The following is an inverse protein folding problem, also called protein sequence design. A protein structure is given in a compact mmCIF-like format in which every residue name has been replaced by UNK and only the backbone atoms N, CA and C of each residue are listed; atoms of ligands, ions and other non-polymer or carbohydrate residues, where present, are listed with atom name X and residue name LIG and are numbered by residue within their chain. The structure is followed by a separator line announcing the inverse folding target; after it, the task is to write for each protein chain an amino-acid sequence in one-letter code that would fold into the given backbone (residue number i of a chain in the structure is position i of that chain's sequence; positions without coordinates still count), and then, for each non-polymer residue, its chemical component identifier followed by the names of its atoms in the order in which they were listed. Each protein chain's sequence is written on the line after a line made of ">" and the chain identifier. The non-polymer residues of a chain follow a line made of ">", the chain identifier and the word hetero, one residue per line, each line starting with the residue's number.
data_IF_990961272180
#
_entry.id   IF_990961272180
#
_cell.length_a   1.000
_cell.length_b   1.000
_cell.length_c   1.000
_cell.angle_alpha   90.00
_cell.angle_beta   90.00
_cell.angle_gamma   90.00
#
_symmetry.space_group_name_H-M   'P 1'
#
loop_
_entity.id
_entity.type
_entity.pdbx_description
1 polymer ?
#
# COMPACT_ATOMS: atom_id res chain seq x y z
N UNK A 1 -3.46 13.51 34.40
CA UNK A 1 -2.91 12.72 33.20
C UNK A 1 -1.22 13.82 33.54
N UNK A 2 -0.03 13.13 33.98
CA UNK A 2 1.22 13.47 34.58
C UNK A 2 1.80 14.47 33.05
N UNK A 3 1.80 16.01 33.52
CA UNK A 3 2.66 16.74 32.55
C UNK A 3 3.69 15.68 31.85
N UNK A 4 4.93 14.75 32.89
CA UNK A 4 5.92 13.74 31.96
C UNK A 4 4.97 12.62 30.98
N UNK A 5 3.51 12.29 31.16
CA UNK A 5 3.10 11.41 30.28
C UNK A 5 2.52 12.00 29.47
N UNK A 6 1.97 13.50 29.29
CA UNK A 6 0.98 14.11 28.39
C UNK A 6 3.06 14.52 27.42
N UNK A 7 3.85 14.90 27.78
CA UNK A 7 4.88 15.07 27.17
C UNK A 7 5.70 13.40 25.78
N UNK A 8 6.10 12.78 27.04
CA UNK A 8 5.77 11.08 25.98
C UNK A 8 4.84 11.12 25.23
N UNK A 9 3.60 11.07 25.06
CA UNK A 9 2.07 11.12 24.38
C UNK A 9 2.76 11.86 23.09
N UNK A 10 2.93 13.63 23.20
CA UNK A 10 3.25 14.22 22.13
C UNK A 10 4.20 13.78 21.46
N UNK A 11 5.29 13.71 22.05
CA UNK A 11 6.93 13.14 21.65
C UNK A 11 6.80 12.12 20.60
N UNK A 12 5.85 10.99 21.14
CA UNK A 12 5.39 9.71 19.99
C UNK A 12 4.44 10.17 19.11
N UNK A 13 3.64 11.57 18.93
CA UNK A 13 2.94 11.97 18.14
C UNK A 13 3.90 12.76 17.04
N UNK A 14 4.75 13.50 17.73
CA UNK A 14 5.46 14.40 16.52
C UNK A 14 6.58 13.91 15.74
N UNK A 15 7.22 12.46 16.92
CA UNK A 15 7.90 11.49 15.57
C UNK A 15 7.42 10.92 14.75
N UNK A 16 5.95 10.72 14.51
CA UNK A 16 5.15 9.83 14.26
C UNK A 16 4.45 10.58 13.12
N UNK A 17 4.12 11.80 13.19
CA UNK A 17 3.76 12.59 12.26
C UNK A 17 5.37 13.16 11.13
N UNK A 18 6.52 13.30 12.41
CA UNK A 18 7.22 13.87 11.51
C UNK A 18 8.07 12.50 10.10
N UNK A 19 7.91 11.35 10.60
CA UNK A 19 8.11 10.08 9.91
C UNK A 19 7.13 10.15 8.85
N UNK A 20 5.95 10.13 8.84
CA UNK A 20 5.10 10.16 7.97
C UNK A 20 4.28 11.09 6.82
N UNK A 21 5.03 12.41 7.03
CA UNK A 21 4.96 13.24 6.23
C UNK A 21 6.53 12.98 5.40
N UNK A 22 7.67 12.72 6.00
CA UNK A 22 9.15 12.56 5.31
C UNK A 22 8.79 11.64 4.50
N UNK A 23 7.64 10.00 4.74
CA UNK A 23 7.33 8.82 3.90
C UNK A 23 6.14 9.37 2.93
N UNK A 24 5.25 10.29 2.88
CA UNK A 24 4.54 11.19 1.85
C UNK A 24 5.28 11.61 0.71
N UNK A 25 6.36 12.31 1.61
CA UNK A 25 7.14 13.15 0.69
C UNK A 25 7.87 12.41 -0.32
N UNK A 26 8.23 11.81 0.76
CA UNK A 26 9.55 10.30 -0.52
C UNK A 26 8.36 9.62 -1.64
N UNK A 27 7.16 9.37 -1.36
CA UNK A 27 6.46 8.77 -2.27
C UNK A 27 6.16 9.82 -3.89
N UNK A 28 5.27 10.89 -3.49
CA UNK A 28 5.66 12.00 -4.01
C UNK A 28 6.81 12.33 -5.33
N UNK A 29 7.93 12.50 -4.22
CA UNK A 29 8.78 13.02 -5.47
C UNK A 29 9.83 11.92 -6.30
N UNK A 30 8.95 10.36 -6.04
CA UNK A 30 9.26 9.37 -7.16
C UNK A 30 8.21 9.23 -8.18
N UNK A 31 7.29 10.65 -8.45
CA UNK A 31 6.19 10.47 -9.19
C UNK A 31 5.99 11.06 -10.33
N UNK A 32 7.30 12.05 -10.31
CA UNK A 32 7.44 12.52 -11.50
C UNK A 32 8.84 12.71 -12.07
N UNK A 33 9.03 11.13 -12.82
CA UNK A 33 9.38 11.27 -13.75
C UNK A 33 8.74 10.93 -15.02
N UNK A 34 8.92 11.86 -16.60
CA UNK A 34 8.53 12.21 -17.59
C UNK A 34 8.99 10.48 -18.10
N UNK A 35 8.40 9.56 -18.15
CA UNK A 35 9.13 8.79 -18.71
C UNK A 35 8.49 8.07 -20.00
N UNK A 36 8.76 7.49 -21.42
CA UNK A 36 8.53 6.75 -22.42
C UNK A 36 8.36 5.51 -22.06
N UNK A 37 8.01 4.83 -20.60
CA UNK A 37 8.62 3.93 -19.61
C UNK A 37 7.81 3.95 -18.63
N UNK A 38 6.70 3.47 -18.82
CA UNK A 38 5.44 2.86 -17.33
C UNK A 38 5.82 1.72 -16.91
N UNK A 39 6.42 1.43 -15.51
CA UNK A 39 6.33 0.55 -14.45
C UNK A 39 5.88 0.25 -13.46
N UNK A 40 5.23 -0.69 -12.98
CA UNK A 40 4.44 -1.25 -12.08
C UNK A 40 5.10 -2.95 -11.73
N UNK A 41 5.44 -2.39 -10.03
CA UNK A 41 6.07 -3.33 -9.37
C UNK A 41 4.99 -3.89 -8.18
N UNK A 42 4.71 -5.15 -7.75
CA UNK A 42 4.35 -5.26 -6.09
C UNK A 42 4.99 -7.10 -6.15
N UNK A 43 6.40 -7.16 -5.88
CA UNK A 43 6.84 -7.91 -5.67
C UNK A 43 7.34 -8.90 -6.71
N UNK A 44 6.15 -10.10 -6.55
CA UNK A 44 5.79 -11.14 -7.64
C UNK A 44 5.43 -10.60 -9.57
N UNK A 45 4.02 -9.44 -8.65
CA UNK A 45 3.37 -9.31 -10.37
C UNK A 45 4.21 -8.15 -10.65
N UNK A 46 4.43 -7.58 -11.87
CA UNK A 46 5.01 -6.74 -12.45
C UNK A 46 4.93 -5.97 -13.58
N UNK A 47 4.91 -5.24 -13.92
CA UNK A 47 4.46 -4.47 -15.67
C UNK A 47 5.89 -3.57 -15.94
N UNK A 48 6.09 -3.51 -17.62
CA UNK A 48 6.98 -2.46 -18.14
C UNK A 48 6.55 -2.22 -19.27
N UNK A 49 5.79 -1.05 -19.61
CA UNK A 49 5.14 -0.54 -20.78
C UNK A 49 6.24 0.53 -21.40
N UNK A 50 6.85 0.23 -22.58
CA UNK A 50 7.44 1.09 -23.49
C UNK A 50 7.26 1.56 -24.69
N UNK A 51 7.40 2.98 -25.05
CA UNK A 51 6.65 3.39 -26.21
C UNK A 51 7.46 3.35 -27.15
N UNK A 52 7.42 2.29 -28.61
CA UNK A 52 8.70 1.86 -29.18
C UNK A 52 8.21 2.82 -30.36
N UNK A 53 7.57 3.32 -30.63
CA UNK A 53 7.07 4.83 -31.47
C UNK A 53 6.33 5.77 -31.43
N UNK A 54 6.55 6.54 -31.62
CA UNK A 54 5.93 7.62 -31.13
C UNK A 54 4.88 8.35 -32.32
N UNK A 55 5.04 8.47 -33.28
CA UNK A 55 4.43 8.85 -34.49
C UNK A 55 2.88 7.76 -34.59
N UNK A 56 2.70 6.48 -34.10
CA UNK A 56 2.22 4.85 -34.08
C UNK A 56 1.49 5.12 -32.96
N UNK A 57 2.04 5.37 -32.33
CA UNK A 57 1.45 5.30 -30.52
C UNK A 57 1.80 3.54 -30.24
N UNK A 58 2.68 2.69 -30.23
CA UNK A 58 2.70 1.10 -30.54
C UNK A 58 3.49 1.29 -29.02
N UNK A 59 2.71 0.32 -27.84
CA UNK A 59 3.27 -0.19 -27.14
C UNK A 59 4.02 -1.45 -26.98
N UNK A 60 4.90 -1.76 -26.21
CA UNK A 60 5.24 -3.10 -26.31
C UNK A 60 5.49 -3.37 -24.66
N UNK A 61 4.90 -4.42 -24.08
CA UNK A 61 4.53 -4.81 -23.15
C UNK A 61 5.50 -5.77 -22.66
N UNK A 62 6.13 -5.59 -21.20
CA UNK A 62 6.97 -7.03 -20.10
C UNK A 62 5.66 -7.28 -19.38
N UNK A 63 5.39 -8.19 -18.99
CA UNK A 63 4.58 -8.55 -17.91
C UNK A 63 4.96 -9.88 -17.04
N UNK A 64 5.12 -9.69 -16.11
CA UNK A 64 5.57 -11.17 -15.06
C UNK A 64 4.44 -11.45 -13.83
N UNK A 65 4.17 -12.47 -13.15
CA UNK A 65 3.56 -13.15 -11.97
C UNK A 65 5.07 -13.55 -11.13
N UNK A 66 6.08 -14.05 -11.56
CA UNK A 66 7.25 -14.48 -10.60
C UNK A 66 8.79 -14.17 -11.65
N UNK A 67 9.64 -14.34 -11.03
CA UNK A 67 10.82 -14.32 -11.52
C UNK A 67 10.87 -15.29 -12.84
N UNK A 68 10.51 -16.29 -12.68
CA UNK A 68 10.61 -17.15 -13.92
C UNK A 68 9.41 -17.29 -14.42
N UNK A 69 8.04 -16.61 -14.29
CA UNK A 69 6.80 -16.12 -15.23
C UNK A 69 6.71 -14.96 -15.79
N UNK A 70 8.00 -14.69 -16.68
CA UNK A 70 7.59 -13.65 -17.27
C UNK A 70 7.58 -13.65 -19.19
N UNK A 71 6.42 -12.77 -19.56
CA UNK A 71 6.48 -12.57 -20.87
C UNK A 71 6.71 -11.10 -21.37
N UNK A 72 7.65 -11.28 -22.51
CA UNK A 72 8.31 -10.19 -22.76
C UNK A 72 8.67 -10.06 -24.27
N UNK A 73 8.48 -7.99 -24.29
CA UNK A 73 8.01 -7.95 -25.96
C UNK A 73 6.53 -8.29 -26.30
N UNK A 74 5.40 -8.19 -25.67
CA UNK A 74 4.10 -8.07 -26.27
C UNK A 74 3.81 -6.74 -27.07
N UNK A 75 3.82 -7.12 -27.90
CA UNK A 75 3.16 -5.85 -28.75
C UNK A 75 1.43 -5.73 -28.77
N UNK A 76 1.06 -4.22 -28.24
CA UNK A 76 -0.33 -4.13 -27.47
C UNK A 76 -0.98 -4.24 -29.43
N UNK A 77 -2.30 -5.13 -29.17
CA UNK A 77 -3.34 -4.83 -30.60
C UNK A 77 -4.68 -4.77 -30.11
N UNK A 78 -5.81 -5.17 -31.02
CA UNK A 78 -7.05 -5.07 -30.65
C UNK A 78 -7.39 -5.92 -30.05
N UNK A 79 -6.55 -7.38 -29.79
CA UNK A 79 -6.95 -8.64 -29.00
C UNK A 79 -6.41 -8.70 -28.02
N UNK A 80 -5.55 -8.01 -27.62
CA UNK A 80 -4.68 -8.07 -26.25
C UNK A 80 -4.94 -6.82 -25.31
N UNK A 81 -5.09 -5.73 -26.13
CA UNK A 81 -5.27 -4.26 -25.03
C UNK A 81 -6.61 -4.67 -23.90
N UNK A 82 -7.05 -5.07 -23.81
CA UNK A 82 -8.02 -4.58 -22.46
C UNK A 82 -7.83 -5.82 -21.75
N UNK A 83 -6.81 -7.30 -21.89
CA UNK A 83 -6.32 -7.69 -21.14
C UNK A 83 -5.02 -7.41 -20.33
N UNK A 84 -4.39 -6.47 -21.39
CA UNK A 84 -3.29 -5.90 -21.13
C UNK A 84 -3.57 -4.87 -19.73
N UNK A 85 -4.59 -3.84 -20.13
CA UNK A 85 -4.82 -2.68 -19.19
C UNK A 85 -5.50 -3.31 -17.92
N UNK A 86 -6.36 -4.47 -18.00
CA UNK A 86 -6.70 -5.06 -16.75
C UNK A 86 -6.18 -5.64 -16.05
N UNK A 87 -4.83 -5.99 -16.66
CA UNK A 87 -3.50 -6.94 -15.58
C UNK A 87 -2.94 -6.02 -15.10
N UNK A 88 -2.45 -4.57 -15.76
CA UNK A 88 -2.33 -3.29 -15.11
C UNK A 88 -2.78 -2.68 -14.17
N UNK A 89 -4.06 -2.77 -14.36
CA UNK A 89 -4.93 -2.13 -13.08
C UNK A 89 -4.86 -3.13 -12.21
N UNK A 90 -5.02 -4.16 -12.39
CA UNK A 90 -5.09 -5.38 -11.09
C UNK A 90 -3.53 -5.07 -10.19
N UNK A 91 -2.48 -4.96 -11.38
CA UNK A 91 -1.28 -4.52 -10.38
C UNK A 91 -1.16 -3.51 -9.74
N UNK A 92 -1.62 -2.75 -10.02
CA UNK A 92 -1.89 -0.88 -10.13
C UNK A 92 -2.43 -1.10 -8.35
N UNK A 93 -3.61 -1.33 -8.32
CA UNK A 93 -4.86 -1.80 -7.25
C UNK A 93 -4.07 -3.08 -5.86
N UNK A 94 -3.11 -3.89 -6.57
CA UNK A 94 -2.56 -4.86 -5.41
C UNK A 94 -1.06 -3.77 -4.53
N UNK A 95 -0.49 -2.96 -5.92
CA UNK A 95 0.48 -1.79 -4.82
C UNK A 95 -0.42 -0.96 -4.23
N UNK A 96 -1.56 -0.42 -4.67
CA UNK A 96 -2.40 0.50 -3.21
C UNK A 96 -2.63 -0.24 -2.42
N UNK A 97 -3.43 -1.12 -2.68
CA UNK A 97 -3.53 -2.26 -1.13
C UNK A 97 -2.21 -2.40 -0.63
N UNK A 98 -1.34 -3.00 -1.25
CA UNK A 98 -0.30 -3.27 0.09
C UNK A 98 0.50 -1.42 0.43
N UNK A 99 0.62 -0.71 0.23
CA UNK A 99 0.91 0.47 0.49
C UNK A 99 -0.25 1.07 1.62
N UNK A 100 -1.39 1.18 1.26
CA UNK A 100 -2.47 1.32 2.10
C UNK A 100 -2.57 0.56 3.57
N UNK A 101 -1.93 -1.28 3.08
CA UNK A 101 -1.94 -2.37 4.67
C UNK A 101 -0.36 -1.43 5.81
N UNK A 102 0.64 -1.33 4.76
CA UNK A 102 1.57 -0.43 5.52
C UNK A 102 1.94 0.74 6.27
N UNK A 103 0.59 1.74 5.64
CA UNK A 103 0.41 2.32 6.29
C UNK A 103 -0.52 1.88 7.86
N UNK A 104 -1.56 1.18 8.00
CA UNK A 104 -2.55 0.79 8.94
C UNK A 104 -1.74 0.16 9.56
N UNK A 105 -0.53 -0.76 9.31
CA UNK A 105 0.31 -1.22 10.00
C UNK A 105 0.54 -0.61 11.32
N UNK A 106 1.29 0.16 10.45
CA UNK A 106 2.36 1.82 10.98
C UNK A 106 1.35 2.25 12.19
N UNK A 107 -0.07 2.66 12.05
CA UNK A 107 -0.94 3.09 12.74
C UNK A 107 -1.16 2.43 13.67
N UNK A 108 -1.49 0.97 13.86
CA UNK A 108 -1.24 -0.05 14.65
C UNK A 108 -0.29 0.16 15.68
N UNK A 109 0.48 0.18 15.39
CA UNK A 109 1.69 0.13 16.10
C UNK A 109 1.84 1.18 16.96
N UNK A 110 1.64 2.46 16.36
CA UNK A 110 1.31 3.44 17.12
C UNK A 110 0.52 3.77 18.51
N UNK A 111 -0.45 3.01 18.01
CA UNK A 111 -1.86 2.74 18.78
C UNK A 111 -1.55 2.01 19.92
N UNK A 112 -0.31 1.18 19.76
CA UNK A 112 -0.26 0.18 21.09
C UNK A 112 0.92 0.45 21.79
N UNK A 113 1.50 1.37 21.37
CA UNK A 113 2.81 2.37 22.29
C UNK A 113 2.34 3.44 22.68
N UNK A 114 1.43 3.75 22.39
CA UNK A 114 0.64 4.88 23.52
C UNK A 114 -0.35 4.49 24.47
N UNK A 115 -1.45 2.97 23.73
CA UNK A 115 -1.91 2.38 24.99
C UNK A 115 -0.71 1.67 25.66
N UNK A 116 0.38 1.21 25.18
CA UNK A 116 1.21 1.07 26.49
C UNK A 116 1.95 1.68 27.50
N UNK A 117 2.18 2.72 27.28
CA UNK A 117 2.59 4.04 28.16
C UNK A 117 1.28 4.55 28.39
N UNK A 118 0.13 4.83 28.48
CA UNK A 118 -0.82 4.80 29.20
C UNK A 118 -1.62 3.55 30.25
N UNK A 119 -0.82 2.40 30.29
CA UNK A 119 -1.22 1.17 30.77
C UNK A 119 0.20 0.89 31.88
N UNK A 120 1.24 1.71 31.46
CA UNK A 120 2.53 1.71 33.09
C UNK A 120 2.16 2.53 33.70
N UNK A 121 1.62 3.83 33.52
CA UNK A 121 1.03 4.43 33.90
C UNK A 121 -0.06 4.70 35.27
N UNK A 122 0.42 4.74 36.48
CA UNK A 122 -0.39 4.59 38.00
C UNK A 122 -1.28 5.38 37.91
N UNK A 123 -1.62 6.37 36.45
CA UNK A 123 -2.84 7.41 36.84
C UNK A 123 -4.02 6.34 36.64
N UNK A 124 -5.13 6.44 37.29
CA UNK A 124 -6.37 5.90 37.43
C UNK A 124 -7.50 6.48 37.39
N UNK A 125 -7.35 7.70 36.12
CA UNK A 125 -8.27 9.27 36.05
C UNK A 125 -9.41 7.91 35.40
N UNK A 126 -10.60 8.37 35.54
CA UNK A 126 -12.03 7.79 34.41
C UNK A 126 -11.76 8.05 32.94
N UNK A 127 -11.24 9.20 33.08
CA UNK A 127 -10.71 9.59 31.60
C UNK A 127 -9.69 9.17 31.05
N UNK A 128 -8.41 8.64 31.51
CA UNK A 128 -7.41 7.61 31.56
C UNK A 128 -8.38 6.15 30.91
N UNK A 129 -9.12 5.95 31.83
CA UNK A 129 -10.03 4.44 31.51
C UNK A 129 -10.84 4.21 30.05
N UNK A 130 -11.27 5.49 29.93
CA UNK A 130 -12.25 5.77 29.16
C UNK A 130 -11.22 5.67 27.74
N UNK A 131 -9.84 6.76 28.09
CA UNK A 131 -8.97 6.56 26.37
C UNK A 131 -8.48 5.73 26.05
N UNK A 132 -8.39 4.68 26.96
CA UNK A 132 -7.72 3.29 27.03
C UNK A 132 -8.39 2.49 26.73
N UNK A 133 -10.04 2.47 27.00
CA UNK A 133 -11.32 1.38 26.18
C UNK A 133 -11.46 2.13 24.47
N UNK A 134 -11.21 3.55 24.20
CA UNK A 134 -11.45 4.01 23.24
C UNK A 134 -9.90 3.21 22.10
N UNK A 135 -8.84 3.32 23.03
CA UNK A 135 -7.70 2.87 21.50
C UNK A 135 -7.83 1.44 21.56
N UNK A 136 -8.52 0.54 22.46
CA UNK A 136 -8.43 -0.73 22.24
C UNK A 136 -9.95 -1.01 21.78
N UNK A 137 -10.58 -0.44 21.08
CA UNK A 137 -11.90 -0.62 20.17
C UNK A 137 -11.25 -0.22 18.94
N UNK A 138 -10.21 1.26 18.46
CA UNK A 138 -10.03 1.26 17.67
C UNK A 138 -9.01 0.33 17.28
N UNK A 139 -7.93 -0.08 17.70
CA UNK A 139 -7.29 -1.22 17.42
C UNK A 139 -7.90 -2.64 16.80
N UNK A 140 -8.46 -3.02 17.82
CA UNK A 140 -10.02 -3.94 17.17
C UNK A 140 -10.47 -4.01 15.68
N UNK A 141 -11.06 -2.30 15.37
CA UNK A 141 -11.83 -2.16 14.42
C UNK A 141 -10.59 -1.91 13.53
N UNK A 142 -9.53 -1.26 13.26
CA UNK A 142 -8.30 -1.60 12.23
C UNK A 142 -8.03 -2.95 11.80
N UNK A 143 -7.64 -3.77 12.70
CA UNK A 143 -7.72 -4.91 12.84
C UNK A 143 -8.58 -5.65 11.69
N UNK A 144 -9.80 -5.66 12.18
CA UNK A 144 -11.04 -6.21 11.21
C UNK A 144 -10.85 -5.28 9.75
N UNK A 145 -10.54 -3.79 9.44
CA UNK A 145 -10.52 -3.53 8.33
C UNK A 145 -9.36 -3.84 7.69
N UNK A 146 -7.94 -4.23 7.96
CA UNK A 146 -6.89 -5.01 7.39
C UNK A 146 -7.27 -6.16 7.18
N UNK A 147 -8.29 -7.12 7.50
CA UNK A 147 -8.76 -8.14 7.70
C UNK A 147 -9.57 -8.33 5.69
N UNK A 148 -10.10 -7.65 5.99
CA UNK A 148 -10.83 -6.87 4.47
C UNK A 148 -10.07 -6.52 3.45
N UNK A 149 -9.22 -5.79 3.78
CA UNK A 149 -8.06 -5.05 2.90
C UNK A 149 -7.26 -6.43 2.23
N UNK A 150 -7.01 -7.39 3.27
CA UNK A 150 -6.02 -8.42 2.29
C UNK A 150 -6.97 -9.56 1.87
N UNK A 151 -8.37 -9.73 2.32
CA UNK A 151 -9.35 -10.46 1.28
C UNK A 151 -9.28 -9.81 -0.37
N UNK A 152 -9.59 -8.04 -0.09
CA UNK A 152 -9.23 -7.53 -1.71
C UNK A 152 -8.12 -8.05 -2.11
N UNK A 153 -6.55 -7.90 -1.53
CA UNK A 153 -5.61 -7.86 -1.92
C UNK A 153 -5.56 -9.57 -2.60
N UNK A 154 -6.30 -10.24 -2.23
CA UNK A 154 -6.34 -11.75 -2.81
C UNK A 154 -6.75 -11.71 -4.34
N UNK A 155 -8.31 -11.11 -4.13
CA UNK A 155 -8.87 -11.02 -4.89
C UNK A 155 -8.28 -10.41 -6.60
N UNK A 156 -7.11 -8.88 -6.34
CA UNK A 156 -6.56 -8.03 -7.19
C UNK A 156 -5.29 -9.58 -7.28
N UNK A 157 -5.19 -10.04 -6.58
CA UNK A 157 -3.39 -11.22 -6.87
C UNK A 157 -4.35 -12.35 -8.12
N UNK A 158 -5.39 -12.63 -7.77
CA UNK A 158 -6.03 -13.37 -8.71
C UNK A 158 -6.58 -12.85 -9.99
N UNK A 159 -7.38 -11.79 -9.70
CA UNK A 159 -7.07 -11.22 -11.43
C UNK A 159 -6.13 -11.34 -12.51
N UNK A 160 -5.06 -10.98 -11.42
CA UNK A 160 -3.96 -10.59 -12.20
C UNK A 160 -3.47 -12.11 -13.06
N UNK A 161 -3.42 -12.57 -12.09
CA UNK A 161 -2.96 -13.97 -12.35
C UNK A 161 -3.97 -14.52 -13.92
N UNK A 162 -5.16 -14.23 -12.99
CA UNK A 162 -6.22 -14.65 -14.45
C UNK A 162 -5.93 -13.88 -16.08
N UNK A 163 -5.60 -12.74 -15.84
CA UNK A 163 -5.13 -11.72 -17.03
C UNK A 163 -4.19 -11.76 -17.73
N UNK A 164 -2.70 -12.67 -17.05
CA UNK A 164 -1.54 -12.98 -17.18
C UNK A 164 -1.93 -14.49 -18.26
N UNK A 165 -2.57 -15.41 -17.79
CA UNK A 165 -2.66 -16.68 -18.44
C UNK A 165 -4.00 -15.84 -19.71
N UNK A 166 -4.73 -15.64 -19.64
CA UNK A 166 -5.08 -15.05 -20.95
C UNK A 166 -4.23 -13.95 -21.80
N UNK A 167 -3.02 -13.69 -21.73
CA UNK A 167 -2.78 -12.69 -22.32
C UNK A 167 -2.08 -13.50 -23.68
N UNK A 168 -2.48 -14.75 -24.15
CA UNK A 168 -1.66 -15.51 -25.47
C UNK A 168 -2.97 -15.71 -26.37
#
# INVERSE_FOLDING_TARGET
>A
MSSLLKRQIAMVIAVFVTITLFFTAFLFIQRDEIKSVWTGNSGTSFYKIEQVKVETVEYNWTVGLSEEEVKVGIRENGNNHNQLHQFKEAVDEIIQQRVSLLFLGIYIVLLIVVLTLLWRSKERSREITKLKAFLIMAICFLSVFIALKYIKLSEFIERANYYYYYLL
#
